data_IF_320259063548
#
_entry.id   IF_320259063548
#
_cell.length_a   1.000
_cell.length_b   1.000
_cell.length_c   1.000
_cell.angle_alpha   90.00
_cell.angle_beta   90.00
_cell.angle_gamma   90.00
#
_symmetry.space_group_name_H-M   'P 1'
#
loop_
_entity.id
_entity.type
_entity.pdbx_description
1 polymer ?
#
# COMPACT_ATOMS: atom_id res chain seq x y z
N UNK A 1 21.89 -6.15 0.97
CA UNK A 1 20.76 -6.06 1.33
C UNK A 1 20.24 -7.43 1.16
N UNK A 2 20.33 -8.50 1.87
CA UNK A 2 19.10 -9.18 1.73
C UNK A 2 17.98 -9.09 0.92
N UNK A 3 17.39 -10.17 0.45
CA UNK A 3 16.28 -10.28 -0.57
C UNK A 3 15.03 -10.43 0.07
N UNK A 4 13.67 -10.05 0.69
CA UNK A 4 12.76 -9.62 1.45
C UNK A 4 11.50 -9.51 0.56
N UNK A 5 10.48 -10.68 0.51
CA UNK A 5 9.34 -10.68 0.44
C UNK A 5 9.22 -10.13 -0.82
N UNK A 6 8.96 -9.07 -1.52
CA UNK A 6 8.47 -8.94 -2.92
C UNK A 6 9.56 -9.08 -3.35
N UNK A 7 10.80 -9.14 -2.94
CA UNK A 7 12.25 -9.36 -4.05
C UNK A 7 13.14 -10.63 -3.54
N UNK A 8 12.48 -11.40 -3.08
CA UNK A 8 12.94 -13.07 -2.44
C UNK A 8 12.02 -14.26 -3.32
N UNK A 9 12.64 -14.90 -3.94
CA UNK A 9 12.35 -16.10 -4.14
C UNK A 9 11.88 -17.51 -3.03
N UNK A 10 10.86 -18.25 -3.53
CA UNK A 10 11.06 -19.48 -2.86
C UNK A 10 12.71 -19.87 -2.47
N UNK A 11 12.45 -20.77 -1.54
CA UNK A 11 12.20 -21.16 -0.18
C UNK A 11 12.11 -19.64 0.91
N UNK A 12 13.19 -18.71 0.25
CA UNK A 12 13.20 -17.52 1.30
C UNK A 12 11.86 -16.47 1.42
N UNK A 13 10.76 -16.51 0.31
CA UNK A 13 9.76 -15.86 0.14
C UNK A 13 8.82 -16.20 0.59
N UNK A 14 8.55 -17.65 0.99
CA UNK A 14 7.84 -18.58 1.76
C UNK A 14 8.00 -18.18 3.11
N UNK A 15 9.11 -18.73 3.74
CA UNK A 15 8.99 -18.33 4.71
C UNK A 15 8.82 -16.97 5.62
N UNK A 16 9.54 -15.64 5.02
CA UNK A 16 9.32 -14.43 5.13
C UNK A 16 7.33 -14.16 4.61
N UNK A 17 7.10 -14.55 4.11
CA UNK A 17 5.33 -14.71 3.70
C UNK A 17 4.28 -15.14 4.72
N UNK A 18 5.00 -16.81 5.05
CA UNK A 18 3.99 -17.13 6.91
C UNK A 18 4.29 -15.75 7.66
N UNK A 19 5.39 -15.71 7.83
CA UNK A 19 5.08 -14.49 9.35
C UNK A 19 4.56 -13.22 8.79
N UNK A 20 4.73 -12.92 7.76
CA UNK A 20 3.64 -11.56 7.42
C UNK A 20 2.21 -11.94 7.09
N UNK A 21 1.97 -13.31 6.80
CA UNK A 21 0.10 -13.57 6.52
C UNK A 21 -0.10 -13.94 8.03
N UNK A 22 0.55 -14.53 9.26
CA UNK A 22 0.14 -14.35 10.70
C UNK A 22 -0.22 -13.49 10.62
N UNK A 23 1.26 -12.15 10.88
CA UNK A 23 0.87 -11.14 11.73
C UNK A 23 0.12 -9.89 10.76
N UNK A 24 -0.46 -10.17 9.53
CA UNK A 24 -1.59 -9.22 9.00
C UNK A 24 -2.89 -10.61 8.65
N UNK A 25 -3.14 -11.21 9.71
CA UNK A 25 -4.10 -12.20 9.28
C UNK A 25 -5.54 -11.16 9.34
N UNK A 26 -6.85 -11.84 8.61
CA UNK A 26 -7.81 -10.69 8.72
C UNK A 26 -8.71 -10.64 10.29
N UNK A 27 -8.54 -11.54 11.05
CA UNK A 27 -8.76 -11.40 12.67
C UNK A 27 -8.10 -10.06 13.07
N UNK A 28 -6.55 -9.84 12.93
CA UNK A 28 -5.84 -8.40 13.45
C UNK A 28 -6.24 -7.60 12.49
N UNK A 29 -6.62 -7.75 11.28
CA UNK A 29 -6.56 -5.81 10.22
C UNK A 29 -8.16 -5.97 10.72
N UNK A 30 -9.36 -6.91 11.02
CA UNK A 30 -10.59 -6.00 11.76
C UNK A 30 -10.76 -5.86 13.33
N UNK A 31 -9.24 -6.01 13.82
CA UNK A 31 -9.30 -5.28 14.77
C UNK A 31 -8.93 -3.62 14.99
N UNK A 32 -7.88 -3.56 14.35
CA UNK A 32 -7.36 -2.21 13.61
C UNK A 32 -8.68 -1.67 12.94
N UNK A 33 -9.83 -1.59 12.53
CA UNK A 33 -10.56 -0.92 11.67
C UNK A 33 -10.77 -0.01 13.20
N UNK A 34 -11.32 -0.10 14.34
CA UNK A 34 -11.49 1.18 15.35
C UNK A 34 -10.72 2.05 15.10
N UNK A 35 -9.39 1.51 15.32
CA UNK A 35 -8.01 2.51 15.40
C UNK A 35 -8.05 3.63 13.92
N UNK A 36 -8.16 3.00 12.66
CA UNK A 36 -8.27 3.26 11.71
C UNK A 36 -9.55 4.64 11.26
N UNK A 37 -10.36 3.72 12.07
CA UNK A 37 -11.61 5.08 11.98
C UNK A 37 -11.35 6.40 12.59
N UNK A 38 -10.85 5.97 13.77
CA UNK A 38 -10.49 6.96 14.92
C UNK A 38 -9.36 8.65 14.32
N UNK A 39 -8.64 7.68 13.41
CA UNK A 39 -6.77 8.58 12.57
C UNK A 39 -7.89 9.48 11.75
N UNK A 40 -9.10 8.71 10.56
CA UNK A 40 -9.57 9.36 9.61
C UNK A 40 -10.36 10.08 10.48
N UNK A 41 -10.95 10.34 11.24
CA UNK A 41 -12.05 11.59 12.13
C UNK A 41 -11.29 12.10 12.53
N UNK A 42 -9.69 11.96 13.16
CA UNK A 42 -9.20 13.30 13.45
C UNK A 42 -8.17 14.09 12.61
N UNK A 43 -8.11 13.14 11.30
CA UNK A 43 -7.80 13.46 10.23
C UNK A 43 -8.31 14.71 9.66
N UNK A 44 -9.51 14.09 9.68
CA UNK A 44 -11.29 15.57 9.21
C UNK A 44 -11.29 16.38 9.91
N UNK A 45 -10.98 16.11 11.15
CA UNK A 45 -11.46 17.28 12.46
C UNK A 45 -10.10 18.44 11.64
N UNK A 46 -9.56 17.80 11.89
CA UNK A 46 -7.86 18.75 11.42
C UNK A 46 -8.42 20.17 10.21
N UNK A 47 -9.20 19.79 9.28
CA UNK A 47 -9.74 20.67 8.10
C UNK A 47 -11.36 20.55 7.90
N UNK A 48 -12.02 20.03 8.45
CA UNK A 48 -13.59 20.54 8.04
C UNK A 48 -14.11 21.68 8.17
N UNK A 49 -13.45 22.33 9.38
CA UNK A 49 -13.87 24.01 9.54
C UNK A 49 -13.46 24.69 8.28
N UNK A 50 -12.35 24.22 7.23
CA UNK A 50 -12.00 25.23 6.61
C UNK A 50 -12.50 24.97 5.05
N UNK A 51 -13.50 24.06 5.22
CA UNK A 51 -13.86 23.50 3.15
C UNK A 51 -13.49 23.51 2.42
N UNK A 52 -11.60 23.10 2.50
CA UNK A 52 -11.04 22.94 1.37
C UNK A 52 -10.04 21.98 2.36
N UNK A 53 -9.59 21.09 1.58
CA UNK A 53 -8.15 20.24 2.19
C UNK A 53 -7.10 20.32 0.67
N UNK A 54 -6.31 19.85 0.74
CA UNK A 54 -5.34 18.95 -0.18
C UNK A 54 -5.29 17.49 0.44
N UNK A 55 -6.18 17.10 -0.25
CA UNK A 55 -6.53 15.29 0.33
C UNK A 55 -5.38 14.77 0.42
N UNK A 56 -3.98 14.83 -0.67
CA UNK A 56 -3.00 13.79 -0.75
C UNK A 56 -2.32 14.10 0.69
N UNK A 57 -2.28 14.68 0.87
CA UNK A 57 -1.48 15.20 1.82
C UNK A 57 -1.50 15.24 3.44
N UNK A 58 -3.01 16.26 3.61
CA UNK A 58 -3.80 15.76 4.46
C UNK A 58 -4.67 14.57 5.10
N UNK A 59 -4.86 13.92 4.26
CA UNK A 59 -5.82 12.54 4.43
C UNK A 59 -4.73 11.19 4.15
N UNK A 60 -4.62 11.51 2.67
CA UNK A 60 -4.49 10.55 1.82
C UNK A 60 -2.75 9.51 2.83
N UNK A 61 -2.12 10.60 2.57
CA UNK A 61 -0.84 9.77 3.19
C UNK A 61 -1.29 10.07 4.61
N UNK A 62 -1.44 11.44 5.40
CA UNK A 62 -1.80 10.56 6.73
C UNK A 62 -2.80 9.97 7.35
N UNK A 63 -3.31 9.12 6.58
CA UNK A 63 -4.23 7.79 7.33
C UNK A 63 -3.19 6.71 6.88
N UNK A 64 -2.91 5.71 6.15
CA UNK A 64 -1.92 5.08 6.01
C UNK A 64 -0.62 4.72 6.42
N UNK A 65 0.07 6.34 6.03
CA UNK A 65 1.25 5.97 7.13
C UNK A 65 0.87 6.11 8.58
N UNK A 66 0.24 6.77 9.31
CA UNK A 66 -0.43 6.50 10.81
C UNK A 66 -0.52 5.41 11.43
N UNK A 67 -0.90 4.34 10.57
CA UNK A 67 -1.79 3.21 10.46
C UNK A 67 -0.76 1.99 10.25
N UNK A 68 0.48 2.06 9.77
CA UNK A 68 0.84 0.83 9.04
C UNK A 68 2.21 1.66 10.76
N UNK A 69 2.61 3.15 11.01
CA UNK A 69 3.36 3.52 11.80
C UNK A 69 2.69 2.91 13.58
N UNK A 70 1.39 3.35 13.50
CA UNK A 70 1.18 2.50 14.99
C UNK A 70 1.34 0.67 15.17
N UNK A 71 1.06 0.53 13.90
CA UNK A 71 1.31 -1.31 13.28
C UNK A 71 2.77 -1.55 13.51
N UNK A 72 3.58 -0.81 13.07
CA UNK A 72 4.89 -1.18 13.60
C UNK A 72 5.42 -0.68 15.15
N UNK A 73 4.75 -0.23 15.84
CA UNK A 73 4.94 -0.29 17.20
C UNK A 73 6.02 1.23 17.43
N UNK A 74 5.81 2.53 16.49
CA UNK A 74 6.59 3.96 16.30
C UNK A 74 5.57 4.54 16.88
N UNK A 75 6.36 5.19 17.66
CA UNK A 75 5.94 6.35 18.76
C UNK A 75 5.53 7.82 17.91
N UNK A 76 4.19 7.98 17.74
CA UNK A 76 3.38 9.27 17.18
C UNK A 76 4.67 11.11 16.94
N UNK A 77 5.44 10.62 18.03
CA UNK A 77 6.92 11.90 18.04
C UNK A 77 7.29 11.50 16.91
N UNK A 78 8.08 10.10 16.88
CA UNK A 78 8.65 10.08 15.89
C UNK A 78 7.79 9.99 14.08
N UNK A 79 6.84 10.26 13.87
CA UNK A 79 6.13 10.29 12.66
C UNK A 79 6.56 11.10 11.57
N UNK A 80 6.85 12.47 12.15
CA UNK A 80 8.09 13.18 11.37
C UNK A 80 8.96 12.70 10.56
N UNK A 81 10.10 11.96 10.86
CA UNK A 81 11.12 10.99 10.53
C UNK A 81 10.76 10.01 9.99
N UNK A 82 9.52 9.00 10.17
CA UNK A 82 8.90 7.92 9.86
C UNK A 82 8.46 8.55 8.58
N UNK A 83 7.69 9.92 8.02
CA UNK A 83 7.41 10.13 6.87
C UNK A 83 9.03 10.23 5.89
N UNK A 84 9.64 10.57 6.54
CA UNK A 84 10.98 11.36 5.38
C UNK A 84 11.51 10.07 4.93
N UNK A 85 11.55 9.40 6.03
CA UNK A 85 12.13 7.91 5.69
C UNK A 85 11.65 6.94 4.61
N UNK A 86 9.77 6.94 4.57
CA UNK A 86 9.16 6.36 4.18
C UNK A 86 9.30 6.91 2.60
N UNK A 87 9.22 8.60 2.50
CA UNK A 87 9.54 9.51 1.11
C UNK A 87 10.91 8.47 0.45
N UNK A 88 11.69 8.95 0.86
CA UNK A 88 12.63 8.87 0.43
C UNK A 88 13.25 7.95 0.24
N UNK A 89 12.70 6.35 0.54
CA UNK A 89 12.65 4.72 0.27
C UNK A 89 11.66 4.47 -0.72
N UNK A 90 10.75 5.02 -0.90
CA UNK A 90 9.64 5.06 -2.04
C UNK A 90 10.39 5.97 -3.64
N UNK A 91 10.82 6.89 -3.26
CA UNK A 91 11.31 7.67 -4.51
C UNK A 91 13.17 6.74 -4.75
N UNK A 92 13.68 6.24 -3.63
CA UNK A 92 14.54 4.79 -4.33
C UNK A 92 14.37 3.58 -5.09
N UNK A 93 13.15 3.58 -4.66
CA UNK A 93 12.22 2.56 -5.69
C UNK A 93 11.67 2.67 -7.15
N UNK A 94 11.32 3.85 -7.46
CA UNK A 94 10.37 4.38 -8.48
C UNK A 94 10.84 5.45 -9.21
N UNK A 95 11.77 6.20 -8.93
CA UNK A 95 12.38 7.43 -9.23
C UNK A 95 13.53 7.45 -10.22
N UNK A 96 13.52 7.80 -11.08
CA UNK A 96 15.15 8.36 -11.77
C UNK A 96 15.80 9.28 -10.70
N UNK A 97 16.76 8.86 -10.09
CA UNK A 97 17.62 9.75 -8.98
C UNK A 97 18.99 9.95 -9.59
N UNK A 98 19.37 11.34 -9.74
CA UNK A 98 20.54 11.67 -9.38
C UNK A 98 21.52 11.27 -8.65
N UNK A 99 22.87 11.49 -8.50
CA UNK A 99 23.59 11.22 -7.40
C UNK A 99 23.46 11.84 -5.78
N UNK A 100 23.21 12.84 -5.85
CA UNK A 100 22.69 13.55 -4.81
C UNK A 100 21.87 12.65 -3.72
N UNK A 101 20.56 12.43 -4.63
CA UNK A 101 19.37 11.89 -4.20
C UNK A 101 19.54 10.69 -4.26
N UNK A 102 20.42 9.76 -4.89
CA UNK A 102 20.81 8.34 -3.96
C UNK A 102 21.42 8.33 -2.80
N UNK A 103 22.28 9.19 -2.80
CA UNK A 103 23.06 9.44 -1.22
C UNK A 103 22.29 9.40 -0.32
N UNK A 104 21.08 10.76 -0.67
CA UNK A 104 20.36 11.36 0.79
C UNK A 104 19.28 9.92 0.79
N UNK A 105 19.37 9.22 0.07
CA UNK A 105 17.94 7.97 0.06
C UNK A 105 19.14 6.93 0.61
N UNK A 106 20.21 6.60 0.43
CA UNK A 106 21.27 5.71 1.24
C UNK A 106 21.21 6.67 2.82
N UNK A 107 21.30 7.07 3.65
CA UNK A 107 21.21 7.87 4.61
C UNK A 107 20.02 7.63 5.14
N UNK A 108 18.80 8.18 4.32
CA UNK A 108 17.49 7.48 5.55
C UNK A 108 17.43 6.22 5.45
N UNK A 109 17.59 5.48 4.67
CA UNK A 109 17.48 4.06 4.93
C UNK A 109 18.27 3.59 5.83
N UNK A 110 19.74 4.16 6.18
CA UNK A 110 20.61 3.72 7.40
C UNK A 110 20.00 4.34 8.58
N UNK A 111 19.41 5.39 8.50
CA UNK A 111 18.56 6.35 10.06
C UNK A 111 17.51 5.64 10.10
N UNK A 112 17.34 5.15 9.16
CA UNK A 112 15.71 4.24 9.66
C UNK A 112 16.16 2.80 10.44
N UNK A 113 16.49 2.13 9.41
CA UNK A 113 17.48 1.11 10.04
C UNK A 113 17.91 1.41 12.02
N UNK A 114 18.84 2.11 11.90
CA UNK A 114 19.26 2.51 12.94
C UNK A 114 18.58 2.69 14.02
N UNK A 115 16.81 3.78 13.68
CA UNK A 115 16.10 3.70 14.61
C UNK A 115 15.24 1.94 15.00
N UNK A 116 14.97 1.51 13.93
CA UNK A 116 14.83 -0.06 14.19
C UNK A 116 14.94 -1.02 14.87
N UNK A 117 16.63 -0.87 14.76
CA UNK A 117 17.20 -1.96 15.63
C UNK A 117 17.13 -1.59 17.22
N UNK A 118 17.08 -1.04 17.89
CA UNK A 118 17.13 -0.95 19.19
C UNK A 118 15.30 -1.22 19.50
N UNK A 119 14.42 -1.09 18.97
CA UNK A 119 13.26 -1.11 18.61
C UNK A 119 12.91 -3.08 18.41
N UNK A 120 13.63 -3.52 17.64
CA UNK A 120 13.74 -4.80 17.06
C UNK A 120 14.18 -5.77 18.81
N UNK A 121 15.22 -5.60 19.04
CA UNK A 121 15.40 -6.13 20.26
C UNK A 121 15.03 -5.71 21.24
N UNK A 122 14.35 -4.18 21.61
CA UNK A 122 13.52 -4.33 22.91
C UNK A 122 12.44 -5.29 22.74
N UNK A 123 11.19 -5.66 21.52
CA UNK A 123 10.31 -6.47 21.40
C UNK A 123 10.70 -8.02 21.70
N UNK A 124 12.10 -8.64 21.55
CA UNK A 124 12.80 -9.90 21.83
C UNK A 124 12.27 -10.11 23.18
N UNK A 125 12.95 -8.66 23.74
CA UNK A 125 13.50 -8.94 25.30
C UNK A 125 12.08 -8.90 26.02
N UNK A 126 11.24 -7.56 25.96
CA UNK A 126 9.90 -7.32 26.52
C UNK A 126 8.63 -7.23 24.99
N UNK A 127 8.01 -8.48 24.45
CA UNK A 127 7.11 -8.40 23.80
C UNK A 127 6.16 -7.30 23.98
N UNK A 128 5.03 -6.79 23.03
CA UNK A 128 4.03 -6.19 23.23
C UNK A 128 3.16 -6.34 22.04
N UNK A 129 1.65 -6.11 22.26
CA UNK A 129 0.90 -6.43 21.54
C UNK A 129 1.20 -5.29 19.60
N UNK A 130 2.28 -5.81 19.51
CA UNK A 130 2.21 -4.88 18.20
C UNK A 130 3.16 -6.11 16.83
N UNK A 131 2.72 -5.77 15.53
CA UNK A 131 3.42 -6.31 14.61
C UNK A 131 5.14 -6.73 14.84
N UNK A 132 5.72 -6.00 15.26
CA UNK A 132 7.36 -5.67 15.43
C UNK A 132 7.24 -6.64 16.17
N UNK A 133 6.71 -7.05 17.56
CA UNK A 133 6.64 -7.83 18.52
C UNK A 133 6.39 -9.14 17.98
N UNK A 134 5.55 -9.26 16.69
CA UNK A 134 5.54 -10.59 16.46
C UNK A 134 6.20 -11.50 15.17
N UNK A 135 6.66 -10.23 15.03
CA UNK A 135 8.00 -10.53 13.93
C UNK A 135 9.47 -10.65 14.35
N UNK A 136 9.65 -10.14 15.57
CA UNK A 136 10.84 -10.23 16.31
C UNK A 136 10.54 -11.63 17.03
N UNK A 137 9.83 -12.35 17.30
CA UNK A 137 9.68 -13.34 18.16
C UNK A 137 9.08 -14.43 16.91
N UNK A 138 9.33 -14.33 16.44
CA UNK A 138 8.82 -15.53 14.94
C UNK A 138 9.84 -16.31 15.20
N UNK A 139 9.51 -17.42 15.04
CA UNK A 139 10.21 -18.68 14.63
C UNK A 139 10.65 -19.72 13.10
N UNK A 140 11.47 -19.60 12.45
CA UNK A 140 11.53 -20.12 11.14
C UNK A 140 12.30 -21.38 11.22
N UNK A 141 11.94 -22.65 10.45
CA UNK A 141 13.10 -23.50 10.31
C UNK A 141 13.81 -23.67 9.33
N UNK A 142 15.37 -23.28 9.95
CA UNK A 142 16.15 -23.38 8.68
C UNK A 142 16.69 -24.40 8.49
N UNK A 143 16.32 -24.56 6.63
CA UNK A 143 16.60 -25.60 5.90
C UNK A 143 17.49 -25.53 5.04
N UNK A 144 18.63 -24.19 4.59
CA UNK A 144 19.41 -23.80 3.52
C UNK A 144 20.48 -23.11 4.05
N UNK A 145 21.33 -23.99 4.34
CA UNK A 145 22.77 -23.41 4.83
C UNK A 145 23.89 -24.32 5.06
N UNK A 146 25.09 -24.49 4.52
CA UNK A 146 26.15 -24.91 5.15
C UNK A 146 26.92 -24.78 6.09
N UNK A 147 26.10 -24.16 7.01
CA UNK A 147 26.20 -24.03 8.90
C UNK A 147 24.90 -23.90 9.24
N UNK A 148 23.60 -24.46 8.80
CA UNK A 148 22.66 -24.38 9.44
C UNK A 148 22.29 -24.69 10.43
N UNK A 149 21.89 -23.89 11.87
CA UNK A 149 21.47 -24.23 13.37
C UNK A 149 20.44 -25.15 12.93
N UNK A 150 20.61 -26.48 13.39
CA UNK A 150 19.58 -27.57 13.03
C UNK A 150 18.45 -26.98 14.60
N UNK A 151 17.31 -26.17 13.46
CA UNK A 151 16.40 -26.35 14.51
C UNK A 151 15.58 -24.90 14.41
N UNK A 152 14.42 -24.78 15.16
CA UNK A 152 13.63 -23.51 14.89
C UNK A 152 14.51 -21.71 15.39
N UNK A 153 14.70 -21.27 15.01
CA UNK A 153 15.60 -19.79 15.44
C UNK A 153 14.73 -18.76 14.95
N UNK A 154 14.47 -17.56 15.67
CA UNK A 154 13.89 -16.46 15.19
C UNK A 154 14.83 -15.91 13.93
N UNK A 155 13.67 -14.52 13.01
CA UNK A 155 14.85 -14.23 12.41
C UNK A 155 15.78 -12.99 12.87
N UNK A 156 17.24 -12.90 12.45
CA UNK A 156 17.94 -12.11 12.84
C UNK A 156 17.57 -10.75 12.85
N UNK A 157 18.19 -9.65 13.35
CA UNK A 157 17.48 -7.71 13.08
C UNK A 157 17.75 -8.48 11.43
N UNK A 158 18.76 -8.35 10.95
CA UNK A 158 19.76 -8.42 9.41
C UNK A 158 18.64 -8.46 8.85
N UNK A 159 17.81 -9.66 8.88
CA UNK A 159 16.73 -10.34 8.40
C UNK A 159 15.66 -9.76 8.37
N UNK A 160 15.12 -8.93 8.96
CA UNK A 160 13.94 -8.56 10.06
C UNK A 160 14.07 -7.19 9.18
N UNK A 161 14.90 -6.27 9.17
CA UNK A 161 14.79 -5.20 8.90
C UNK A 161 14.75 -4.83 6.95
N UNK A 162 14.85 -5.68 6.39
CA UNK A 162 14.03 -5.45 4.85
C UNK A 162 12.53 -5.58 5.13
N UNK A 163 12.31 -6.50 5.53
CA UNK A 163 10.92 -7.04 5.73
C UNK A 163 10.17 -5.73 6.38
N UNK A 164 10.59 -5.29 7.69
CA UNK A 164 9.82 -3.72 8.20
C UNK A 164 10.01 -2.99 6.93
N UNK A 165 10.89 -2.31 6.32
CA UNK A 165 11.10 -1.71 5.41
C UNK A 165 10.24 -1.70 4.56
N UNK A 166 10.31 -2.60 3.89
CA UNK A 166 8.90 -2.74 3.01
C UNK A 166 7.60 -2.81 3.51
N UNK A 167 7.65 -3.43 4.26
CA UNK A 167 5.54 -3.46 5.34
C UNK A 167 5.74 -1.32 5.18
N UNK A 168 5.93 -1.04 5.65
CA UNK A 168 6.51 0.47 5.72
C UNK A 168 6.20 1.57 4.18
N UNK A 169 7.25 0.92 3.20
CA UNK A 169 6.59 1.72 2.20
C UNK A 169 5.32 1.44 1.40
N UNK A 170 5.21 -0.43 1.19
CA UNK A 170 4.21 -1.21 0.74
C UNK A 170 2.61 -0.55 1.23
N UNK A 171 2.45 -0.11 2.69
CA UNK A 171 1.72 0.03 2.76
C UNK A 171 1.09 1.24 2.92
N UNK A 172 1.99 2.36 2.68
CA UNK A 172 1.60 3.77 2.38
C UNK A 172 1.45 4.38 1.29
N UNK A 173 2.37 4.28 0.30
CA UNK A 173 2.14 4.81 -1.33
C UNK A 173 0.63 4.35 -1.93
N UNK A 174 0.78 2.81 -1.54
CA UNK A 174 -0.22 2.07 -2.59
C UNK A 174 -2.31 2.32 -1.66
N UNK A 175 -2.06 2.30 -0.56
CA UNK A 175 -3.01 2.95 0.11
C UNK A 175 -3.35 4.50 -0.09
N UNK A 176 -2.55 5.62 0.18
CA UNK A 176 -2.56 6.83 -0.04
C UNK A 176 -3.22 7.00 -1.79
N UNK A 177 -2.53 5.96 -2.59
CA UNK A 177 -3.02 6.48 -4.22
C UNK A 177 -4.65 6.04 -4.33
N UNK A 178 -5.21 4.69 -3.46
CA UNK A 178 -6.12 4.30 -3.84
C UNK A 178 -7.23 4.91 -2.75
N UNK A 179 -6.98 6.13 -2.19
CA UNK A 179 -7.97 6.79 -1.89
C UNK A 179 -8.07 8.06 -2.71
N UNK A 180 -6.56 9.35 -3.26
CA UNK A 180 -6.91 9.76 -4.13
C UNK A 180 -7.51 9.53 -5.30
N UNK A 181 -7.22 8.01 -6.21
CA UNK A 181 -7.74 7.65 -7.31
C UNK A 181 -8.94 7.30 -7.17
N UNK A 182 -9.96 7.16 -5.95
CA UNK A 182 -11.55 6.63 -5.28
C UNK A 182 -12.21 8.27 -6.00
N UNK A 183 -11.35 8.94 -4.83
CA UNK A 183 -11.81 10.16 -4.80
C UNK A 183 -12.21 10.92 -6.01
N UNK A 184 -11.12 11.14 -6.61
CA UNK A 184 -10.69 11.80 -8.94
C UNK A 184 -12.24 11.00 -8.93
N UNK A 185 -12.57 9.56 -8.98
CA UNK A 185 -13.14 9.01 -9.69
C UNK A 185 -14.65 9.26 -9.21
N UNK A 186 -14.69 9.21 -7.99
CA UNK A 186 -16.38 9.63 -7.75
C UNK A 186 -16.57 11.27 -8.42
N UNK A 187 -15.92 12.31 -8.03
CA UNK A 187 -15.94 13.48 -8.73
C UNK A 187 -15.94 13.78 -9.87
N UNK A 188 -15.52 13.29 -10.47
CA UNK A 188 -15.66 12.74 -12.27
C UNK A 188 -16.96 12.41 -12.79
N UNK A 189 -17.69 11.25 -11.43
CA UNK A 189 -18.70 10.33 -11.87
C UNK A 189 -19.98 11.25 -10.72
N UNK A 190 -20.17 12.12 -10.40
CA UNK A 190 -21.39 12.39 -9.16
C UNK A 190 -22.26 11.59 -9.15
N UNK A 191 -22.94 11.18 -10.29
CA UNK A 191 -24.14 9.92 -9.88
C UNK A 191 -23.82 9.04 -9.37
N UNK A 192 -22.38 8.60 -9.42
CA UNK A 192 -22.03 7.40 -8.36
C UNK A 192 -21.79 7.66 -7.12
N UNK A 193 -20.86 9.03 -6.97
CA UNK A 193 -20.66 9.52 -5.98
C UNK A 193 -21.93 9.74 -4.78
N UNK A 194 -22.98 10.07 -5.71
CA UNK A 194 -25.04 10.35 -5.11
C UNK A 194 -24.92 8.96 -4.34
N UNK A 195 -25.27 7.88 -5.49
CA UNK A 195 -25.12 6.30 -5.39
C UNK A 195 -24.79 5.85 -3.72
N UNK A 196 -22.98 5.97 -3.87
CA UNK A 196 -22.63 5.31 -3.08
C UNK A 196 -22.61 5.83 -1.60
N UNK A 197 -22.66 7.58 -1.59
CA UNK A 197 -23.11 8.22 -0.65
C UNK A 197 -24.24 7.63 0.36
N UNK A 198 -25.66 6.98 -0.40
CA UNK A 198 -26.50 7.01 -0.42
C UNK A 198 -26.85 5.53 0.36
N UNK A 199 -25.80 4.83 -0.26
CA UNK A 199 -25.98 3.31 0.45
C UNK A 199 -24.23 3.15 0.54
N UNK A 200 -23.50 3.07 1.56
CA UNK A 200 -22.03 2.72 2.08
C UNK A 200 -22.24 0.95 1.97
N UNK A 201 -23.35 0.10 1.35
CA UNK A 201 -22.83 -1.33 1.53
C UNK A 201 -22.63 -1.23 0.19
N UNK A 202 -22.20 -0.34 -1.04
CA UNK A 202 -21.78 -0.33 -2.16
C UNK A 202 -20.10 0.19 -1.91
N UNK A 203 -19.70 0.60 -1.01
CA UNK A 203 -18.43 0.89 -0.54
C UNK A 203 -16.98 -0.22 -0.92
N UNK A 204 -17.49 -1.28 -0.73
CA UNK A 204 -16.26 -2.51 -0.88
C UNK A 204 -16.29 -2.74 -2.33
N UNK A 205 -17.29 -3.07 -3.03
CA UNK A 205 -17.35 -2.94 -4.52
C UNK A 205 -17.27 -2.10 -5.15
N UNK A 206 -17.06 -0.88 -5.06
CA UNK A 206 -16.59 0.26 -5.33
C UNK A 206 -15.14 0.36 -5.33
N UNK A 207 -14.42 -0.21 -4.01
CA UNK A 207 -13.31 0.08 -3.82
C UNK A 207 -12.62 -1.31 -5.10
N UNK A 208 -13.17 -2.37 -5.04
CA UNK A 208 -12.54 -3.43 -5.65
C UNK A 208 -12.78 -2.43 -7.28
N UNK A 209 -13.99 -1.96 -8.28
CA UNK A 209 -13.70 -1.33 -9.12
C UNK A 209 -12.83 0.29 -9.48
N UNK A 210 -12.51 0.70 -8.77
CA UNK A 210 -11.58 1.19 -8.35
C UNK A 210 -10.04 0.86 -8.88
N UNK A 211 -10.13 -0.05 -7.74
CA UNK A 211 -8.85 -0.98 -8.11
C UNK A 211 -8.64 -1.37 -9.01
N UNK A 212 -9.72 -1.94 -10.15
CA UNK A 212 -9.89 -2.26 -11.64
C UNK A 212 -9.13 -1.15 -12.40
N UNK A 213 -9.94 0.07 -12.56
CA UNK A 213 -10.40 0.86 -13.70
C UNK A 213 -8.91 1.45 -13.02
N UNK A 214 -8.69 2.55 -12.27
CA UNK A 214 -7.03 2.97 -12.08
C UNK A 214 -6.56 2.89 -10.80
N UNK A 215 -6.09 1.50 -10.51
CA UNK A 215 -6.02 0.94 -9.43
C UNK A 215 -4.17 1.86 -9.04
N UNK A 216 -3.76 1.93 -7.62
CA UNK A 216 -2.24 2.40 -7.67
C UNK A 216 -1.18 2.01 -8.44
N UNK A 217 -1.61 0.61 -8.47
CA UNK A 217 0.37 -0.35 -9.12
C UNK A 217 -0.48 -1.07 -10.68
N UNK A 218 0.30 -0.34 -11.48
CA UNK A 218 -0.16 -0.27 -12.61
C UNK A 218 0.42 -1.77 -13.58
N UNK A 219 1.96 -2.04 -12.86
CA UNK A 219 2.91 -3.17 -13.58
C UNK A 219 3.90 -3.55 -12.23
N UNK A 220 4.46 -4.93 -12.15
CA UNK A 220 5.93 -5.20 -11.91
C UNK A 220 6.73 -5.61 -12.83
N UNK A 221 7.66 -6.37 -12.24
CA UNK A 221 7.91 -7.12 -13.48
C UNK A 221 8.74 -8.10 -13.05
N UNK A 222 9.15 -9.35 -14.03
CA UNK A 222 9.77 -10.42 -13.45
C UNK A 222 10.94 -10.96 -14.21
N UNK A 223 11.67 -11.43 -13.92
CA UNK A 223 12.74 -12.28 -14.85
C UNK A 223 12.49 -13.48 -15.10
N UNK A 224 12.40 -13.87 -16.42
CA UNK A 224 12.54 -15.39 -16.66
C UNK A 224 13.75 -15.96 -16.83
N UNK A 225 13.47 -17.26 -15.92
CA UNK A 225 14.45 -17.97 -16.05
C UNK A 225 15.17 -19.09 -16.82
N UNK A 226 14.27 -19.06 -17.86
CA UNK A 226 14.02 -20.42 -19.42
C UNK A 226 13.95 -19.39 -20.24
N UNK A 227 13.62 -19.92 -21.76
CA UNK A 227 13.26 -19.79 -22.36
C UNK A 227 12.17 -20.04 -22.39
N UNK A 228 10.64 -18.52 -22.90
CA UNK A 228 9.37 -19.59 -22.19
C UNK A 228 8.61 -18.77 -24.04
N UNK A 229 7.91 -19.83 -24.38
CA UNK A 229 6.76 -19.64 -25.26
C UNK A 229 5.55 -19.16 -24.87
N UNK A 230 5.03 -17.38 -25.26
CA UNK A 230 3.85 -16.99 -24.96
C UNK A 230 3.29 -16.32 -26.36
N UNK A 231 1.97 -17.06 -26.08
CA UNK A 231 1.38 -16.54 -27.01
C UNK A 231 2.09 -16.68 -29.00
N UNK A 232 2.39 -17.21 -28.98
CA UNK A 232 3.58 -17.88 -30.20
C UNK A 232 4.67 -17.00 -30.48
N UNK A 233 5.35 -16.39 -29.28
CA UNK A 233 6.56 -15.62 -29.44
C UNK A 233 7.49 -16.04 -28.73
N UNK A 234 8.98 -16.26 -28.83
CA UNK A 234 9.76 -16.83 -27.35
C UNK A 234 10.48 -15.60 -26.61
N UNK A 235 9.95 -15.49 -25.50
CA UNK A 235 10.84 -14.85 -24.18
C UNK A 235 12.24 -15.57 -23.69
N UNK A 236 13.40 -15.20 -24.22
CA UNK A 236 14.60 -15.72 -23.70
C UNK A 236 14.72 -15.44 -22.32
N UNK A 237 15.50 -16.62 -21.48
CA UNK A 237 15.67 -16.56 -20.46
C UNK A 237 16.55 -15.33 -20.09
N UNK A 238 16.65 -14.62 -18.92
CA UNK A 238 17.38 -13.55 -18.40
C UNK A 238 16.71 -12.16 -18.62
N UNK A 239 15.64 -12.08 -19.78
CA UNK A 239 14.65 -11.31 -20.43
C UNK A 239 13.80 -10.96 -19.24
N UNK A 240 13.67 -9.26 -18.76
CA UNK A 240 12.55 -8.75 -17.88
C UNK A 240 11.41 -8.79 -18.43
N UNK A 241 10.68 -9.50 -17.82
CA UNK A 241 8.87 -9.47 -18.59
C UNK A 241 8.06 -8.23 -17.44
N UNK A 242 7.50 -7.14 -18.14
CA UNK A 242 6.55 -6.38 -17.38
C UNK A 242 5.03 -6.52 -17.49
N UNK A 243 4.63 -7.26 -16.73
CA UNK A 243 3.26 -7.93 -16.64
C UNK A 243 2.55 -6.46 -16.20
N UNK A 244 1.48 -5.57 -17.07
CA UNK A 244 0.48 -4.61 -17.09
C UNK A 244 -0.85 -4.79 -16.17
N UNK A 245 -0.55 -5.07 -15.06
CA UNK A 245 -1.60 -4.98 -14.54
C UNK A 245 -2.87 -4.11 -14.94
N UNK A 246 -2.84 -2.57 -15.03
CA UNK A 246 -4.17 -1.51 -15.46
C UNK A 246 -4.43 -2.37 -16.76
N UNK A 247 -3.20 -2.46 -18.42
CA UNK A 247 -4.03 -2.78 -19.09
C UNK A 247 -5.06 -4.72 -19.08
N UNK A 248 -4.85 -5.44 -18.44
CA UNK A 248 -5.12 -6.44 -17.86
C UNK A 248 -6.61 -6.31 -17.34
N UNK A 249 -6.94 -5.13 -16.29
CA UNK A 249 -8.16 -4.73 -15.78
C UNK A 249 -9.01 -4.19 -16.82
N UNK A 250 -8.27 -3.28 -17.99
CA UNK A 250 -9.26 -2.71 -19.12
C UNK A 250 -8.92 -4.21 -20.68
N UNK A 251 -8.74 -5.71 -20.22
CA UNK A 251 -9.08 -6.14 -21.09
C UNK A 251 -10.79 -6.90 -21.35
N UNK A 252 -11.35 -6.76 -22.11
CA UNK A 252 -12.91 -6.65 -22.72
C UNK A 252 -13.46 -8.14 -23.00
N UNK A 253 -12.07 -9.21 -22.84
CA UNK A 253 -12.85 -10.39 -22.75
C UNK A 253 -12.52 -11.19 -21.15
N UNK A 254 -12.73 -10.34 -20.55
CA UNK A 254 -12.75 -10.28 -18.68
C UNK A 254 -13.98 -9.40 -18.08
N UNK A 255 -13.64 -8.20 -19.03
CA UNK A 255 -14.68 -7.00 -18.19
C UNK A 255 -15.21 -6.47 -19.63
N UNK A 256 -16.55 -6.98 -19.46
CA UNK A 256 -17.10 -5.78 -20.56
C UNK A 256 -17.65 -4.34 -20.07
N UNK A 257 -17.30 -3.87 -21.23
CA UNK A 257 -17.53 -2.22 -21.23
C UNK A 257 -16.72 -1.73 -20.21
N UNK A 258 -15.12 -2.64 -20.60
CA UNK A 258 -13.98 -2.16 -19.47
C UNK A 258 -13.61 -0.71 -18.76
N UNK A 259 -14.05 0.43 -20.01
CA UNK A 259 -13.84 1.67 -19.40
C UNK A 259 -15.25 2.56 -19.29
N UNK A 260 -16.13 1.99 -18.68
CA UNK A 260 -17.41 2.51 -17.72
C UNK A 260 -17.08 1.65 -16.66
N UNK A 261 -17.06 3.30 -15.46
CA UNK A 261 -16.90 2.60 -14.22
C UNK A 261 -17.97 2.53 -13.89
N UNK A 262 -18.03 1.12 -13.03
CA UNK A 262 -19.53 0.55 -12.53
C UNK A 262 -19.38 -0.14 -11.63
N UNK A 263 -19.92 0.69 -10.37
CA UNK A 263 -19.55 0.10 -9.05
C UNK A 263 -20.51 -1.18 -8.39
N UNK A 264 -21.65 -1.54 -9.17
CA UNK A 264 -22.13 -2.41 -9.39
C UNK A 264 -21.47 -4.13 -10.46
N UNK A 265 -20.20 -3.80 -11.59
CA UNK A 265 -19.67 -4.89 -11.31
C UNK A 265 -19.10 -5.83 -10.66
N UNK A 266 -19.90 -6.66 -11.13
CA UNK A 266 -20.04 -8.21 -10.42
C UNK A 266 -19.05 -8.96 -10.24
N UNK A 267 -17.70 -8.66 -11.56
CA UNK A 267 -16.32 -9.23 -11.69
C UNK A 267 -15.63 -8.62 -10.92
N UNK A 268 -15.65 -7.03 -10.71
CA UNK A 268 -14.35 -6.26 -10.29
C UNK A 268 -13.22 -7.00 -10.01
N UNK A 269 -13.75 -7.82 -8.61
CA UNK A 269 -12.48 -8.12 -7.84
C UNK A 269 -11.84 -9.49 -8.94
N UNK A 270 -12.04 -9.61 -9.78
CA UNK A 270 -11.24 -10.35 -10.97
C UNK A 270 -9.68 -9.39 -11.53
N UNK A 271 -9.64 -8.57 -11.53
CA UNK A 271 -8.63 -7.27 -11.51
C UNK A 271 -7.01 -7.62 -10.51
N UNK A 272 -5.77 -7.62 -11.47
CA UNK A 272 -4.52 -8.05 -10.73
C UNK A 272 -3.68 -6.95 -10.22
N UNK A 273 -4.54 -5.86 -9.60
CA UNK A 273 -3.80 -4.77 -8.96
C UNK A 273 -2.70 -5.27 -7.55
N UNK A 274 -3.80 -6.00 -6.86
CA UNK A 274 -2.92 -6.99 -5.81
C UNK A 274 -2.08 -7.99 -6.49
N UNK A 275 -1.60 -8.01 -7.87
CA UNK A 275 -1.00 -9.41 -8.12
C UNK A 275 -1.54 -10.69 -7.82
N UNK A 276 -0.70 -11.45 -8.14
CA UNK A 276 -1.61 -12.90 -8.51
C UNK A 276 -0.19 -13.73 -7.71
N UNK A 277 -0.58 -15.02 -7.27
CA UNK A 277 0.52 -16.16 -6.98
C UNK A 277 0.87 -16.47 -5.56
N UNK A 278 2.26 -17.04 -5.34
CA UNK A 278 2.72 -16.39 -4.37
C UNK A 278 3.19 -15.22 -3.79
N UNK A 279 3.07 -13.91 -4.98
CA UNK A 279 3.74 -12.31 -4.50
C UNK A 279 2.04 -12.18 -4.45
N UNK A 280 1.13 -12.39 -4.55
CA UNK A 280 -0.22 -11.68 -4.67
C UNK A 280 -0.44 -11.00 -2.67
N UNK A 281 -0.79 -9.80 -2.79
CA UNK A 281 -0.19 -8.60 -1.90
C UNK A 281 -0.56 -8.95 -0.59
N UNK A 282 0.16 -8.71 0.09
CA UNK A 282 -0.15 -9.60 1.57
C UNK A 282 -1.01 -8.42 2.84
N UNK A 283 -0.97 -7.38 2.21
CA UNK A 283 -1.70 -6.25 2.83
C UNK A 283 -2.83 -6.26 2.35
N UNK A 284 -3.22 -6.77 1.10
CA UNK A 284 -4.76 -6.86 0.61
C UNK A 284 -5.57 -6.24 1.34
N UNK A 285 -6.06 -7.02 2.32
CA UNK A 285 -7.49 -7.13 3.28
C UNK A 285 -7.00 -5.95 3.98
N UNK A 286 -5.59 -5.50 4.52
CA UNK A 286 -5.78 -3.78 5.46
C UNK A 286 -5.95 -2.84 4.06
N UNK A 287 -5.66 -3.17 3.03
CA UNK A 287 -6.26 -1.79 2.38
C UNK A 287 -7.46 -1.63 1.95
N UNK A 288 -8.14 -2.79 2.12
CA UNK A 288 -9.41 -2.76 1.82
C UNK A 288 -10.08 -1.87 2.91
N UNK A 289 -9.49 -2.62 4.04
CA UNK A 289 -10.38 -2.18 5.54
C UNK A 289 -9.86 -0.54 5.46
N UNK A 290 -8.90 -0.10 5.16
CA UNK A 290 -8.58 1.01 5.01
C UNK A 290 -9.48 2.33 4.15
N UNK A 291 -9.40 1.77 2.86
CA UNK A 291 -10.19 2.23 2.00
C UNK A 291 -11.51 2.40 2.27
N UNK A 292 -12.17 1.49 2.87
CA UNK A 292 -13.74 1.30 3.44
C UNK A 292 -13.41 2.59 4.40
N UNK A 293 -13.00 2.68 4.83
CA UNK A 293 -12.67 3.03 6.26
C UNK A 293 -13.25 4.77 5.48
N UNK A 294 -11.76 4.86 5.04
CA UNK A 294 -11.40 6.22 4.08
C UNK A 294 -13.03 6.89 4.09
N UNK A 295 -13.49 6.16 2.63
CA UNK A 295 -14.82 6.55 1.62
C UNK A 295 -15.74 6.79 2.97
N UNK A 296 -16.11 5.39 3.86
CA UNK A 296 -17.05 5.82 4.61
C UNK A 296 -17.32 6.93 5.52
N UNK A 297 -15.96 7.60 5.86
CA UNK A 297 -15.54 9.00 6.44
C UNK A 297 -15.58 9.81 5.54
N UNK A 298 -15.29 10.28 4.58
CA UNK A 298 -15.64 10.72 4.03
C UNK A 298 -16.51 11.13 2.85
N UNK A 299 -17.03 10.50 2.79
CA UNK A 299 -18.94 10.64 2.51
C UNK A 299 -19.72 10.55 3.61
N UNK A 300 -19.39 10.36 4.91
CA UNK A 300 -20.32 10.73 5.87
C UNK A 300 -19.97 11.77 6.66
N UNK A 301 -18.16 12.77 6.17
CA UNK A 301 -18.72 14.10 6.90
C UNK A 301 -18.39 15.02 6.06
N UNK A 302 -18.05 14.92 4.35
CA UNK A 302 -17.55 16.08 3.62
C UNK A 302 -18.82 16.00 3.17
N UNK A 303 -19.76 17.14 2.68
CA UNK A 303 -20.48 17.53 1.94
C UNK A 303 -20.32 17.91 0.35
N UNK A 304 -21.25 17.97 -0.69
CA UNK A 304 -20.70 18.46 -1.97
C UNK A 304 -18.87 18.75 -2.49
N UNK A 305 -18.47 17.64 -2.23
CA UNK A 305 -16.98 17.43 -2.31
C UNK A 305 -16.84 17.22 -3.86
N UNK A 306 -15.59 18.41 -4.38
CA UNK A 306 -15.36 18.93 -5.67
C UNK A 306 -13.89 19.28 -5.80
N UNK A 307 -13.26 19.05 -7.16
CA UNK A 307 -12.09 19.43 -6.95
C UNK A 307 -11.70 21.46 -6.59
N UNK A 308 -10.85 21.73 -6.04
CA UNK A 308 -11.00 23.25 -6.08
C UNK A 308 -10.38 24.07 -7.01
N UNK A 309 -11.46 24.95 -7.20
CA UNK A 309 -11.39 25.91 -8.75
C UNK A 309 -10.21 25.54 -9.21
N UNK A 310 -9.82 25.59 -10.95
CA UNK A 310 -8.54 25.38 -11.30
C UNK A 310 -7.22 24.72 -11.07
N UNK A 311 -7.78 23.80 -9.86
CA UNK A 311 -6.79 22.43 -10.46
C UNK A 311 -6.18 21.77 -11.33
N UNK A 312 -5.15 21.79 -11.20
CA UNK A 312 -5.31 20.50 -12.11
C UNK A 312 -4.26 19.81 -11.67
N UNK A 313 -4.85 18.67 -12.11
CA UNK A 313 -4.44 17.07 -11.36
C UNK A 313 -3.39 16.74 -12.20
N UNK A 314 -2.35 16.50 -11.29
CA UNK A 314 -0.36 16.05 -12.21
C UNK A 314 -0.50 14.61 -11.59
N UNK A 315 0.11 13.79 -12.54
CA UNK A 315 0.48 12.37 -12.35
C UNK A 315 1.33 12.35 -11.35
N UNK A 316 1.93 11.15 -10.59
CA UNK A 316 2.91 10.83 -10.21
C UNK A 316 4.22 10.89 -11.29
N UNK A 317 5.05 10.89 -11.61
CA UNK A 317 6.11 10.78 -12.62
C UNK A 317 6.39 9.70 -12.39
N UNK A 318 5.79 8.52 -12.28
CA UNK A 318 6.40 6.80 -11.97
C UNK A 318 6.10 5.76 -13.10
N UNK A 319 6.58 5.02 -13.31
CA UNK A 319 6.66 3.60 -14.17
C UNK A 319 5.29 2.92 -13.89
N UNK A 320 5.64 2.28 -12.89
CA UNK A 320 4.43 1.29 -11.98
C UNK A 320 3.52 1.79 -11.09
N UNK A 321 3.91 3.07 -9.97
CA UNK A 321 2.62 3.72 -9.68
C UNK A 321 1.84 4.55 -10.03
N UNK A 322 0.70 4.79 -9.67
CA UNK A 322 -0.63 5.09 -10.30
C UNK A 322 -1.43 6.20 -9.48
N UNK A 323 -0.77 7.83 -9.47
CA UNK A 323 -1.41 8.32 -8.17
C UNK A 323 -1.45 9.83 -8.80
N UNK A 324 -1.95 11.13 -7.77
CA UNK A 324 -1.71 12.50 -8.12
C UNK A 324 -0.69 13.04 -6.84
N UNK A 325 -0.02 13.83 -7.79
CA UNK A 325 1.09 14.52 -6.66
C UNK A 325 0.65 15.49 -5.97
N UNK A 326 -0.67 16.47 -6.41
CA UNK A 326 -1.87 16.70 -5.30
C UNK A 326 -3.31 16.81 -5.58
N UNK A 327 -4.40 16.52 -5.23
CA UNK A 327 -5.53 16.52 -5.04
C UNK A 327 -6.32 18.16 -4.42
N UNK A 328 -6.28 18.85 -4.53
CA UNK A 328 -7.15 19.98 -3.77
C UNK A 328 -8.27 20.19 -4.45
N UNK A 329 -9.00 19.72 -2.99
CA UNK A 329 -10.36 19.86 -2.79
C UNK A 329 -11.09 21.03 -2.41
N UNK A 330 -12.36 21.29 -2.34
CA UNK A 330 -13.72 21.88 -1.57
C UNK A 330 -14.45 21.41 -1.40
N UNK A 331 -15.47 21.28 -0.13
CA UNK A 331 -16.67 20.97 0.39
C UNK A 331 -17.23 22.24 1.09
N UNK A 332 -18.84 21.78 1.19
CA UNK A 332 -19.35 22.32 2.44
C UNK A 332 -19.25 22.36 3.46
N UNK A 333 -18.67 23.71 4.37
CA UNK A 333 -18.11 23.48 5.73
C UNK A 333 -19.36 22.64 6.58
N UNK A 334 -19.04 22.02 7.04
CA UNK A 334 -20.00 21.53 8.71
C UNK A 334 -20.55 22.79 8.91
N UNK A 335 -21.87 22.72 9.09
CA UNK A 335 -22.80 23.47 9.14
C UNK A 335 -23.04 22.89 11.07
#
# INVERSE_FOLDING_TARGET
>A
MDNALFTADPPHHTRHRALVNKALNPRRVRQLEGAMRQIADELIDGFIADGRCELHTQFGIGLPLTVISDTLGVDRSDMPAFKYWSDCMIAGNLDMLDNERRAEVARAVIDFQQYMIPRIEARREQPTDDLLSDLANATIEDSDGAEAAVGPRNLTTAELLPIVSQLLIAGNETTTNLIGNGLVLLIRHPEVMAEVRADHSLIPNFLEEVLRFDGPIHCTFRIAQEDIELRGETIPGGSMVVPMWGAAGQDKDVFPEPRRFDVHRANAKRHLTFGHGPHFCAGAEMARVEGRVAFETLLTRLDNIRLAPGAELEMLPSFSARGYQAIPIEFDPAT
#
